data_IF_805642821590
#
_entry.id   IF_805642821590
#
_cell.length_a   1.000
_cell.length_b   1.000
_cell.length_c   1.000
_cell.angle_alpha   90.00
_cell.angle_beta   90.00
_cell.angle_gamma   90.00
#
_symmetry.space_group_name_H-M   'P 1'
#
loop_
_entity.id
_entity.type
_entity.pdbx_description
1 polymer ?
#
# COMPACT_ATOMS: atom_id res chain seq x y z
N UNK A 1 1.86 -51.95 35.57
CA UNK A 1 0.28 -51.46 35.49
C UNK A 1 -0.30 -51.70 34.67
N UNK A 2 -1.69 -52.83 33.79
CA UNK A 2 -1.82 -53.21 32.43
C UNK A 2 -3.43 -52.89 33.10
N UNK A 3 -3.87 -52.15 32.19
CA UNK A 3 -5.76 -52.30 31.99
C UNK A 3 -5.59 -51.65 30.51
N UNK A 4 -5.52 -52.50 29.65
CA UNK A 4 -6.43 -52.57 28.31
C UNK A 4 -7.87 -52.28 28.52
N UNK A 5 -8.59 -51.78 27.81
CA UNK A 5 -9.88 -51.30 27.35
C UNK A 5 -9.90 -50.90 25.74
N UNK A 6 -10.53 -52.21 25.64
CA UNK A 6 -10.99 -51.67 24.06
C UNK A 6 -11.99 -52.59 24.18
N UNK A 7 -13.38 -52.30 23.47
CA UNK A 7 -15.10 -52.50 22.94
C UNK A 7 -15.73 -51.27 21.92
N UNK A 8 -15.30 -51.17 21.08
CA UNK A 8 -16.14 -51.83 19.74
C UNK A 8 -17.48 -51.98 19.34
N UNK A 9 -17.75 -52.01 18.19
CA UNK A 9 -19.28 -51.99 17.41
C UNK A 9 -19.83 -50.87 17.44
N UNK A 10 -19.94 -50.17 15.91
CA UNK A 10 -21.20 -51.04 14.88
C UNK A 10 -22.64 -49.80 14.65
N UNK A 11 -23.26 -49.41 13.89
CA UNK A 11 -22.68 -49.70 12.27
C UNK A 11 -23.52 -48.73 11.07
N UNK A 12 -22.91 -48.86 9.84
CA UNK A 12 -23.24 -48.63 8.66
C UNK A 12 -25.24 -47.91 8.66
N UNK A 13 -25.61 -47.38 7.08
CA UNK A 13 -25.24 -47.69 5.99
C UNK A 13 -26.03 -46.49 4.93
N UNK A 14 -25.49 -45.80 4.31
CA UNK A 14 -25.69 -45.78 2.60
C UNK A 14 -25.48 -44.97 1.73
N UNK A 15 -24.56 -44.40 1.25
CA UNK A 15 -24.76 -45.18 -0.40
C UNK A 15 -25.81 -44.61 -1.25
N UNK A 16 -25.35 -43.30 -1.95
CA UNK A 16 -26.13 -42.95 -3.13
C UNK A 16 -25.02 -42.75 -4.72
N UNK A 17 -25.06 -43.65 -5.70
CA UNK A 17 -24.15 -43.01 -6.83
C UNK A 17 -24.94 -43.00 -7.75
N UNK A 18 -24.70 -41.64 -8.52
CA UNK A 18 -25.32 -41.23 -9.58
C UNK A 18 -24.35 -41.23 -10.53
N UNK A 19 -24.16 -41.80 -11.34
CA UNK A 19 -23.28 -41.60 -12.70
C UNK A 19 -24.23 -40.82 -13.86
N UNK A 20 -23.95 -40.62 -14.80
CA UNK A 20 -24.61 -40.09 -16.11
C UNK A 20 -23.47 -39.44 -16.87
N UNK A 21 -22.50 -40.48 -17.29
CA UNK A 21 -22.00 -39.79 -18.80
C UNK A 21 -23.15 -39.22 -19.98
N UNK A 22 -22.58 -38.10 -20.59
CA UNK A 22 -23.13 -37.45 -21.83
C UNK A 22 -22.92 -35.99 -21.86
N UNK A 23 -22.50 -36.84 -23.65
CA UNK A 23 -21.59 -35.21 -24.48
C UNK A 23 -22.08 -35.09 -25.10
N UNK A 24 -22.78 -33.66 -25.86
CA UNK A 24 -23.40 -32.71 -26.34
C UNK A 24 -24.41 -32.26 -26.05
N UNK A 25 -25.26 -30.63 -26.57
CA UNK A 25 -24.66 -30.30 -27.72
C UNK A 25 -25.16 -28.62 -27.48
N UNK A 26 -24.41 -27.71 -28.39
CA UNK A 26 -24.48 -26.58 -28.41
C UNK A 26 -25.97 -25.43 -28.16
N UNK A 27 -26.32 -24.96 -27.74
CA UNK A 27 -27.62 -23.90 -28.07
C UNK A 27 -27.13 -22.56 -27.12
N UNK A 28 -26.76 -21.54 -27.93
CA UNK A 28 -27.09 -20.23 -27.57
C UNK A 28 -28.62 -19.78 -26.94
N UNK A 29 -28.43 -19.04 -25.76
CA UNK A 29 -29.56 -18.11 -25.71
C UNK A 29 -29.19 -16.29 -24.63
N UNK A 30 -29.33 -15.52 -25.01
CA UNK A 30 -28.96 -14.19 -24.75
C UNK A 30 -29.07 -14.18 -23.15
N UNK A 31 -28.77 -13.75 -22.15
CA UNK A 31 -29.21 -12.72 -21.35
C UNK A 31 -28.13 -11.47 -21.04
N UNK A 32 -28.68 -10.56 -21.02
CA UNK A 32 -27.90 -9.44 -20.61
C UNK A 32 -28.20 -9.43 -19.32
N UNK A 33 -27.18 -9.22 -18.49
CA UNK A 33 -27.49 -8.97 -17.11
C UNK A 33 -26.94 -7.75 -16.84
N UNK A 34 -27.22 -6.13 -16.68
CA UNK A 34 -26.44 -5.40 -15.73
C UNK A 34 -27.08 -5.28 -14.57
N UNK A 35 -26.27 -4.70 -13.68
CA UNK A 35 -26.06 -4.33 -12.13
C UNK A 35 -24.95 -5.51 -11.41
N UNK A 36 -23.93 -5.30 -10.72
CA UNK A 36 -23.71 -4.02 -9.99
C UNK A 36 -22.69 -3.30 -9.97
N UNK A 37 -22.79 -1.93 -10.27
CA UNK A 37 -21.19 -1.20 -10.01
C UNK A 37 -21.21 -1.12 -8.29
N UNK A 38 -20.42 -1.85 -8.34
CA UNK A 38 -19.47 -1.83 -6.74
C UNK A 38 -19.03 -0.53 -6.63
N UNK A 39 -19.77 0.49 -6.38
CA UNK A 39 -19.16 1.15 -5.36
C UNK A 39 -18.79 1.22 -4.12
N UNK A 40 -18.12 0.89 -3.72
CA UNK A 40 -17.31 0.31 -2.54
C UNK A 40 -17.40 2.12 -2.05
N UNK A 41 -18.27 2.02 -1.55
CA UNK A 41 -17.89 3.74 -0.28
C UNK A 41 -16.64 3.02 0.20
N UNK A 42 -15.63 3.11 -0.72
CA UNK A 42 -14.78 2.86 1.01
C UNK A 42 -14.71 4.14 2.04
N UNK A 43 -14.89 3.52 3.10
CA UNK A 43 -14.80 4.10 4.24
C UNK A 43 -13.31 4.87 4.08
N UNK A 44 -13.33 6.44 3.80
CA UNK A 44 -11.69 6.75 4.29
C UNK A 44 -11.04 7.22 5.59
N UNK A 45 -10.69 6.43 6.33
CA UNK A 45 -9.90 6.25 7.59
C UNK A 45 -8.62 7.09 6.90
N UNK A 46 -8.26 7.79 6.90
CA UNK A 46 -6.79 8.31 6.94
C UNK A 46 -6.06 7.68 8.07
N UNK A 47 -5.26 6.13 7.87
CA UNK A 47 -4.83 5.59 9.00
C UNK A 47 -3.12 5.25 7.77
N UNK A 48 -2.68 6.73 7.96
CA UNK A 48 -1.38 6.77 7.27
C UNK A 48 -0.88 7.64 6.00
N UNK A 49 0.20 7.85 5.38
CA UNK A 49 0.53 8.45 4.13
C UNK A 49 -0.27 7.97 3.18
N UNK A 50 -0.80 9.19 2.50
CA UNK A 50 -1.36 9.04 1.47
C UNK A 50 -0.30 8.45 0.13
N UNK A 51 -0.72 7.43 -0.90
CA UNK A 51 0.00 7.73 -2.03
C UNK A 51 0.12 8.90 -3.44
N UNK A 52 0.47 9.87 -3.52
CA UNK A 52 0.69 11.22 -4.50
C UNK A 52 -0.15 10.43 -5.47
N UNK A 53 0.73 9.46 -5.63
CA UNK A 53 0.41 8.76 -7.66
C UNK A 53 -0.90 7.93 -7.64
N UNK A 54 -1.65 8.11 -6.68
CA UNK A 54 -3.14 7.15 -6.32
C UNK A 54 -4.33 7.97 -5.50
N UNK A 55 -3.93 8.79 -4.96
CA UNK A 55 -4.67 9.39 -4.06
C UNK A 55 -5.73 10.09 -4.97
N UNK A 56 -7.26 9.37 -4.86
CA UNK A 56 -8.35 10.58 -4.78
C UNK A 56 -8.46 11.99 -4.51
N UNK A 57 -9.01 12.75 -5.26
CA UNK A 57 -9.29 14.17 -4.99
C UNK A 57 -10.03 14.35 -3.57
N UNK A 58 -11.40 13.18 -3.27
CA UNK A 58 -12.11 13.23 -2.09
C UNK A 58 -10.87 12.36 -0.90
N UNK A 59 -9.79 11.77 -1.05
CA UNK A 59 -9.04 11.34 -0.28
C UNK A 59 -8.05 12.18 0.06
N UNK A 60 -7.34 13.49 -0.88
CA UNK A 60 -6.88 14.63 -0.61
C UNK A 60 -7.41 15.73 -0.33
N UNK A 61 -8.63 15.82 -0.24
CA UNK A 61 -9.74 16.58 0.53
C UNK A 61 -9.99 16.13 1.63
N UNK A 62 -9.66 15.18 2.28
CA UNK A 62 -10.00 14.35 3.74
C UNK A 62 -8.47 14.41 4.55
N UNK A 63 -7.73 14.82 3.51
CA UNK A 63 -5.82 14.90 4.09
C UNK A 63 -6.08 16.74 4.27
N UNK A 64 -6.96 17.60 4.44
CA UNK A 64 -7.01 18.86 4.06
C UNK A 64 -6.47 19.61 3.24
N UNK A 65 -6.36 18.59 2.31
CA UNK A 65 -6.04 19.76 0.63
C UNK A 65 -7.70 20.70 0.42
N UNK A 66 -7.05 21.85 0.06
CA UNK A 66 -7.97 22.60 -0.22
C UNK A 66 -8.57 21.56 -2.27
N UNK A 67 -9.54 21.95 -2.47
CA UNK A 67 -10.48 21.67 -3.77
C UNK A 67 -9.41 21.73 -5.25
N UNK A 68 -8.75 23.21 -4.92
CA UNK A 68 -7.95 23.65 -5.95
C UNK A 68 -6.10 22.79 -6.25
N UNK A 69 -5.72 22.22 -4.65
CA UNK A 69 -4.43 21.85 -4.94
C UNK A 69 -4.70 20.08 -4.90
N UNK A 70 -6.14 19.62 -4.54
CA UNK A 70 -6.44 18.25 -4.95
C UNK A 70 -6.43 17.84 -6.15
N UNK A 71 -7.30 19.32 -7.02
CA UNK A 71 -7.35 19.18 -8.50
C UNK A 71 -5.73 18.96 -9.07
N UNK A 72 -4.97 19.99 -8.67
CA UNK A 72 -3.72 20.07 -9.33
C UNK A 72 -2.78 18.84 -9.20
N UNK A 73 -2.58 18.64 -8.30
CA UNK A 73 -2.32 17.19 -7.51
C UNK A 73 -2.73 15.63 -9.13
N UNK A 74 -4.00 15.45 -8.15
CA UNK A 74 -4.83 14.09 -9.60
C UNK A 74 -4.40 14.80 -10.81
N UNK A 75 -4.49 15.92 -11.20
CA UNK A 75 -3.90 16.19 -12.62
C UNK A 75 -2.35 15.98 -13.35
N UNK A 76 -1.47 16.06 -11.72
CA UNK A 76 0.02 15.10 -12.20
C UNK A 76 0.13 13.91 -11.66
N UNK A 77 -1.26 12.86 -11.91
CA UNK A 77 -0.56 11.96 -11.69
C UNK A 77 -0.46 10.82 -13.06
N UNK A 78 0.72 9.94 -12.88
CA UNK A 78 1.33 9.37 -11.82
C UNK A 78 2.44 10.25 -11.60
N UNK A 79 3.09 9.97 -10.61
CA UNK A 79 3.85 10.64 -10.24
C UNK A 79 5.28 10.12 -10.56
N UNK A 80 6.57 10.38 -11.49
CA UNK A 80 8.00 9.52 -11.11
C UNK A 80 8.49 9.43 -10.16
N UNK A 81 8.75 10.58 -9.20
CA UNK A 81 9.21 10.25 -7.79
C UNK A 81 8.97 11.62 -6.81
N UNK A 82 9.16 11.31 -5.85
CA UNK A 82 8.85 12.61 -4.64
C UNK A 82 9.52 13.65 -5.09
N UNK A 83 10.46 13.83 -6.06
CA UNK A 83 11.03 15.39 -6.06
C UNK A 83 9.94 15.92 -7.28
N UNK A 84 9.67 14.67 -8.07
CA UNK A 84 8.65 15.27 -9.63
C UNK A 84 7.19 16.08 -8.69
N UNK A 85 6.66 15.02 -7.78
CA UNK A 85 5.38 15.39 -6.87
C UNK A 85 5.70 17.32 -6.25
N UNK A 86 6.79 16.94 -5.33
CA UNK A 86 7.25 18.29 -4.71
C UNK A 86 7.46 19.63 -5.67
N UNK A 87 7.86 19.22 -7.10
CA UNK A 87 7.94 20.12 -8.12
C UNK A 87 6.82 20.69 -8.30
N UNK A 88 5.81 19.87 -8.52
CA UNK A 88 4.46 20.04 -8.72
C UNK A 88 3.96 21.02 -7.71
N UNK A 89 4.21 20.79 -6.10
CA UNK A 89 3.56 21.44 -5.40
C UNK A 89 3.65 23.11 -4.92
N UNK A 90 5.55 22.89 -5.37
CA UNK A 90 6.19 23.86 -5.51
C UNK A 90 5.39 25.21 -6.60
N UNK A 91 4.81 24.54 -7.95
CA UNK A 91 4.36 25.73 -8.53
C UNK A 91 3.05 26.37 -8.05
N UNK A 92 2.57 26.20 -7.11
CA UNK A 92 1.11 26.99 -6.33
C UNK A 92 1.28 27.12 -4.80
N UNK A 93 2.25 26.31 -4.64
CA UNK A 93 2.65 27.14 -2.74
C UNK A 93 3.97 26.91 -2.45
N UNK A 94 4.20 27.62 -1.14
CA UNK A 94 5.38 27.66 -0.41
C UNK A 94 6.31 26.03 -0.44
N UNK A 95 7.41 26.86 -0.60
CA UNK A 95 8.11 25.17 0.16
C UNK A 95 8.14 24.69 1.06
N UNK A 96 7.38 25.12 2.33
CA UNK A 96 6.76 25.18 3.81
C UNK A 96 5.66 24.46 3.58
N UNK A 97 4.39 24.97 2.77
CA UNK A 97 3.41 24.12 2.60
C UNK A 97 3.52 22.74 1.86
N UNK A 98 4.21 23.00 0.76
CA UNK A 98 4.82 21.92 0.30
C UNK A 98 5.52 20.64 1.09
N UNK A 99 6.06 21.20 2.36
CA UNK A 99 6.90 20.12 2.87
C UNK A 99 5.69 19.64 4.26
N UNK A 100 4.39 20.43 4.34
CA UNK A 100 3.74 20.01 5.10
C UNK A 100 2.47 18.87 4.48
N UNK A 101 2.61 19.35 2.96
CA UNK A 101 1.83 18.52 2.59
C UNK A 101 2.37 17.23 2.29
N UNK A 102 3.72 16.83 2.38
CA UNK A 102 4.60 15.60 2.15
C UNK A 102 4.52 14.96 3.40
N UNK A 103 3.66 15.47 4.94
CA UNK A 103 3.41 14.49 5.95
C UNK A 103 2.65 13.58 5.80
N UNK A 104 1.48 14.23 4.93
CA UNK A 104 0.42 13.15 4.83
C UNK A 104 0.21 12.80 3.21
N UNK A 105 0.98 13.15 2.41
CA UNK A 105 0.14 12.71 1.12
C UNK A 105 1.70 12.94 0.31
N UNK A 106 2.47 11.81 -0.15
CA UNK A 106 3.87 11.39 -0.26
C UNK A 106 4.21 10.35 -1.72
N UNK A 107 5.39 10.34 -2.29
CA UNK A 107 4.96 9.21 -3.50
C UNK A 107 6.38 8.35 -2.80
N UNK A 108 6.17 6.97 -2.52
CA UNK A 108 7.00 6.41 -1.61
C UNK A 108 8.39 6.15 -2.69
N UNK A 109 9.20 6.25 -1.79
CA UNK A 109 11.19 6.09 -2.17
C UNK A 109 11.28 4.70 -2.44
N UNK A 110 11.63 4.44 -3.38
CA UNK A 110 12.07 2.97 -3.94
C UNK A 110 13.96 2.95 -3.00
N UNK A 111 14.30 2.67 -1.78
CA UNK A 111 15.37 2.85 -1.56
C UNK A 111 16.69 2.27 -1.88
N UNK A 112 16.38 1.31 -2.47
CA UNK A 112 17.43 0.33 -3.60
C UNK A 112 17.92 1.80 -5.14
N UNK A 113 17.23 2.27 -5.59
CA UNK A 113 17.19 2.96 -6.73
C UNK A 113 16.86 4.36 -6.57
N UNK A 114 16.38 5.17 -5.28
CA UNK A 114 16.12 6.71 -5.04
C UNK A 114 17.62 7.57 -4.80
N UNK A 115 17.42 8.93 -5.61
CA UNK A 115 18.54 9.52 -5.73
C UNK A 115 18.28 9.87 -3.91
N UNK A 116 19.96 10.81 -4.03
CA UNK A 116 20.11 11.80 -3.05
C UNK A 116 18.62 12.42 -1.93
N UNK A 117 18.51 13.21 -3.46
CA UNK A 117 17.44 14.31 -3.15
C UNK A 117 15.91 13.54 -3.35
N UNK A 118 15.56 12.12 -3.45
CA UNK A 118 14.38 12.21 -2.96
C UNK A 118 14.28 11.60 -1.81
N UNK A 119 15.25 11.23 -1.03
CA UNK A 119 15.69 10.86 0.38
C UNK A 119 15.42 11.96 1.07
N UNK A 120 15.90 12.99 0.92
CA UNK A 120 15.71 13.70 1.66
C UNK A 120 14.17 14.55 1.97
N UNK A 121 13.38 14.89 0.94
CA UNK A 121 12.22 14.97 0.88
C UNK A 121 11.13 13.83 1.68
N UNK A 122 11.91 12.96 2.41
CA UNK A 122 10.92 12.15 3.61
C UNK A 122 10.79 13.02 4.93
N UNK A 123 9.90 13.36 5.19
CA UNK A 123 9.59 13.96 6.54
C UNK A 123 10.84 13.99 7.64
N UNK A 124 10.95 14.65 8.14
CA UNK A 124 11.80 14.43 9.35
C UNK A 124 13.57 13.85 8.94
N UNK A 125 13.56 14.01 7.67
CA UNK A 125 15.22 13.11 7.05
C UNK A 125 16.21 14.53 8.20
N UNK A 126 17.42 13.60 8.18
CA UNK A 126 18.77 14.52 8.44
C UNK A 126 19.49 14.25 7.57
N UNK A 127 20.72 14.64 7.39
CA UNK A 127 21.92 14.30 6.77
C UNK A 127 22.20 13.43 7.48
N UNK A 128 22.34 12.98 8.44
CA UNK A 128 22.85 11.16 9.31
C UNK A 128 22.00 10.51 8.60
N UNK A 129 20.62 10.33 8.72
CA UNK A 129 19.82 9.52 8.31
C UNK A 129 19.78 9.14 7.09
N UNK A 130 19.76 9.80 6.16
CA UNK A 130 19.78 9.80 5.13
C UNK A 130 21.29 9.15 4.27
N UNK A 131 22.49 9.48 4.68
CA UNK A 131 23.71 8.99 5.28
C UNK A 131 23.30 7.51 5.01
N UNK A 132 23.07 6.83 5.91
CA UNK A 132 22.53 5.65 6.67
C UNK A 132 21.51 5.15 5.31
N UNK A 133 20.33 5.58 4.91
CA UNK A 133 19.62 5.01 4.15
C UNK A 133 20.50 4.51 2.52
N UNK A 134 21.20 5.12 2.33
CA UNK A 134 21.90 5.06 1.28
C UNK A 134 23.14 4.06 1.02
N UNK A 135 23.83 4.31 2.61
CA UNK A 135 25.26 3.04 2.95
C UNK A 135 24.68 1.75 2.92
N UNK A 136 23.50 1.31 3.24
CA UNK A 136 23.28 -0.59 3.59
C UNK A 136 21.88 -0.60 2.10
N UNK A 137 22.32 0.07 0.94
CA UNK A 137 22.03 -0.19 -0.34
C UNK A 137 23.05 -1.31 -0.70
N UNK A 138 22.62 -2.84 -1.79
CA UNK A 138 21.09 -2.91 -1.39
C UNK A 138 20.49 -3.43 -0.36
N UNK A 139 19.32 -3.05 0.06
CA UNK A 139 18.55 -3.95 1.16
C UNK A 139 17.86 -5.10 0.02
N UNK A 140 17.74 -6.17 1.03
CA UNK A 140 17.12 -7.65 1.09
C UNK A 140 15.63 -7.26 0.81
N UNK A 141 15.50 -6.88 2.03
CA UNK A 141 14.06 -6.77 2.25
C UNK A 141 13.65 -5.73 3.74
N UNK A 142 12.08 -5.97 3.54
CA UNK A 142 11.94 -4.49 4.73
C UNK A 142 12.69 -4.87 6.09
N UNK A 143 12.50 -6.15 6.39
CA UNK A 143 13.20 -6.73 7.98
C UNK A 143 14.46 -6.33 7.87
N UNK A 144 15.42 -6.51 7.03
CA UNK A 144 16.99 -5.55 6.80
C UNK A 144 16.73 -3.89 7.14
N UNK A 145 15.60 -3.65 6.09
CA UNK A 145 15.91 -1.90 6.37
C UNK A 145 15.60 -1.48 8.15
N UNK A 146 14.51 -2.44 8.94
CA UNK A 146 14.26 -2.46 10.24
C UNK A 146 15.09 -2.46 10.99
N UNK A 147 15.91 -3.83 10.63
CA UNK A 147 16.99 -4.14 11.20
C UNK A 147 18.27 -2.96 11.15
N UNK A 148 18.96 -2.37 9.86
CA UNK A 148 19.82 -1.34 10.09
C UNK A 148 19.24 0.29 10.30
N UNK A 149 18.53 0.28 10.08
CA UNK A 149 18.08 1.49 11.09
C UNK A 149 17.52 1.88 11.81
N UNK A 150 17.30 0.76 12.49
CA UNK A 150 16.54 0.56 13.46
C UNK A 150 17.80 0.79 14.91
N UNK A 151 19.19 0.76 14.08
CA UNK A 151 20.39 0.94 15.28
C UNK A 151 20.60 2.18 15.54
N UNK A 152 20.15 3.26 14.82
CA UNK A 152 20.20 4.63 14.69
C UNK A 152 18.99 5.41 15.37
N UNK A 153 17.83 4.91 15.16
CA UNK A 153 16.45 5.23 15.72
C UNK A 153 15.72 4.28 16.34
N UNK A 154 14.81 4.78 16.98
CA UNK A 154 13.97 4.17 17.83
C UNK A 154 12.66 3.34 17.23
N UNK A 155 12.31 2.30 17.77
CA UNK A 155 10.72 1.70 16.58
C UNK A 155 9.74 2.70 16.19
N UNK A 156 9.70 3.53 16.77
CA UNK A 156 8.33 4.52 16.78
C UNK A 156 9.04 5.27 15.00
N UNK A 157 10.21 5.93 15.11
CA UNK A 157 10.86 6.33 14.13
C UNK A 157 11.10 5.77 12.84
N UNK A 158 11.77 4.33 13.26
CA UNK A 158 11.33 3.01 12.14
C UNK A 158 9.62 3.19 11.27
N UNK A 159 9.08 2.77 12.17
CA UNK A 159 7.62 2.35 12.02
C UNK A 159 7.02 3.87 10.97
N UNK A 160 7.25 5.25 11.18
CA UNK A 160 7.02 5.96 10.78
C UNK A 160 8.30 6.20 8.77
N UNK A 161 9.64 5.73 9.24
CA UNK A 161 9.75 5.98 7.58
C UNK A 161 9.34 4.68 6.89
N UNK A 162 8.56 3.77 7.27
CA UNK A 162 8.02 2.31 6.59
C UNK A 162 7.17 3.21 5.76
N UNK A 163 6.40 4.32 6.19
CA UNK A 163 5.04 4.44 5.35
C UNK A 163 5.81 5.65 4.20
N UNK A 164 6.96 5.84 4.25
CA UNK A 164 7.14 6.32 2.86
C UNK A 164 8.39 5.88 2.22
N UNK A 165 8.68 4.46 2.04
CA UNK A 165 9.95 4.07 1.74
C UNK A 165 9.13 2.34 1.00
N UNK A 166 10.01 1.97 -0.14
CA UNK A 166 9.49 0.30 -0.76
C UNK A 166 11.23 0.27 -1.06
N UNK A 167 11.29 -0.65 -1.82
CA UNK A 167 12.74 -1.53 -2.10
C UNK A 167 12.81 -1.94 -3.44
#
# INVERSE_FOLDING_TARGET
>A
MRKLIAVAALASTALSLAACSGEAEEATDTTAEVEATDTAEAEVTTEGVLDASTATAEQLAAAGLGAEAAAAIVAGQPYDSVSAFNAKLTETMSAEEASAVLETVFVPVNLNSASEADIKLIPGMTEKMEHEFMEYRPYADMDEFNREIGKYVDETEVARFRQYVTL
#
